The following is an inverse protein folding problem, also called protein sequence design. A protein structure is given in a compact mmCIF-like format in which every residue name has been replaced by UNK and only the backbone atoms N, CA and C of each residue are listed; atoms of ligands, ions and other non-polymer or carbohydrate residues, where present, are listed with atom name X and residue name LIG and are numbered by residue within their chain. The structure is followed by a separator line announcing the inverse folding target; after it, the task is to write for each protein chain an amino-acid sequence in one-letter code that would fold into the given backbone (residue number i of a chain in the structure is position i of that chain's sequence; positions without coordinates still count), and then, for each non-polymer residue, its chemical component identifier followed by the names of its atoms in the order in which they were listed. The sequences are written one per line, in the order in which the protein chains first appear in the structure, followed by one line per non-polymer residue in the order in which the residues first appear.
data_IF_294284515187
#
_entry.id   IF_294284515187
#
_cell.length_a   1.000
_cell.length_b   1.000
_cell.length_c   1.000
_cell.angle_alpha   90.00
_cell.angle_beta   90.00
_cell.angle_gamma   90.00
#
_symmetry.space_group_name_H-M   'P 1'
#
loop_
_entity.id
_entity.type
_entity.pdbx_description
1 polymer ?
#
# COMPACT_ATOMS: atom_id res chain seq x y z
N UNK A 1 84.73 -40.16 24.40
CA UNK A 1 82.84 -40.59 23.36
C UNK A 1 82.10 -39.58 24.39
N UNK A 2 80.94 -39.05 23.80
CA UNK A 2 80.99 -39.13 22.46
C UNK A 2 81.17 -37.69 21.56
N UNK A 3 81.07 -37.28 20.26
CA UNK A 3 80.44 -36.62 19.20
C UNK A 3 80.34 -35.41 19.33
N UNK A 4 81.29 -34.39 18.68
CA UNK A 4 81.28 -34.14 17.23
C UNK A 4 79.94 -34.31 16.54
N UNK A 5 79.62 -32.45 15.92
CA UNK A 5 78.89 -32.53 14.46
C UNK A 5 79.39 -30.52 15.03
N UNK A 6 80.72 -30.21 14.48
CA UNK A 6 80.30 -28.79 14.17
C UNK A 6 79.44 -28.38 12.19
N UNK A 7 78.82 -28.26 12.46
CA UNK A 7 77.85 -28.28 11.15
C UNK A 7 78.61 -27.53 9.78
N UNK A 8 78.97 -28.13 8.97
CA UNK A 8 79.50 -27.27 7.55
C UNK A 8 78.43 -26.78 7.13
N UNK A 9 78.55 -25.50 7.05
CA UNK A 9 77.44 -24.38 6.32
C UNK A 9 78.00 -24.44 4.73
N UNK A 10 77.22 -25.78 4.50
CA UNK A 10 77.16 -26.27 2.63
C UNK A 10 76.58 -25.03 2.07
N UNK A 11 77.06 -24.54 1.02
CA UNK A 11 76.76 -23.19 0.27
C UNK A 11 75.20 -23.70 -0.38
N UNK A 12 74.89 -25.36 -0.44
CA UNK A 12 73.45 -25.08 -0.50
C UNK A 12 72.30 -24.31 0.50
N UNK A 13 72.69 -24.35 1.34
CA UNK A 13 71.89 -22.96 2.44
C UNK A 13 72.29 -21.96 2.24
N UNK A 14 72.83 -21.23 2.09
CA UNK A 14 72.71 -19.84 1.51
C UNK A 14 72.40 -19.74 -0.28
N UNK A 15 72.97 -20.42 -1.22
CA UNK A 15 72.07 -20.63 -2.60
C UNK A 15 70.38 -21.25 -2.27
N UNK A 16 70.16 -21.89 -0.83
CA UNK A 16 68.70 -22.08 -0.88
C UNK A 16 67.82 -20.63 -0.19
N UNK A 17 68.90 -20.20 0.92
CA UNK A 17 67.82 -18.71 1.07
C UNK A 17 68.18 -17.80 -0.08
N UNK A 18 69.08 -17.52 -0.64
CA UNK A 18 68.93 -16.36 -2.06
C UNK A 18 67.43 -16.58 -2.92
N UNK A 19 67.11 -18.32 -2.89
CA UNK A 19 66.34 -18.49 -3.56
C UNK A 19 64.59 -18.67 -2.98
N UNK A 20 64.74 -18.83 -1.86
CA UNK A 20 63.31 -18.66 -0.54
C UNK A 20 63.30 -17.11 -0.95
N UNK A 21 64.49 -15.63 -0.64
CA UNK A 21 64.39 -14.64 -0.44
C UNK A 21 63.66 -14.33 -2.20
N UNK A 22 64.04 -14.78 -2.99
CA UNK A 22 63.76 -13.91 -4.44
C UNK A 22 62.00 -14.22 -4.44
N UNK A 23 61.56 -16.34 -4.19
CA UNK A 23 60.44 -16.33 -4.39
C UNK A 23 59.16 -15.13 -2.74
N UNK A 24 59.83 -15.19 -2.28
CA UNK A 24 59.41 -13.94 -1.03
C UNK A 24 58.85 -12.68 -1.34
N UNK A 25 60.14 -11.91 -2.67
CA UNK A 25 60.22 -10.66 -3.06
C UNK A 25 58.70 -10.70 -3.86
N UNK A 26 58.89 -11.54 -4.75
CA UNK A 26 57.76 -11.79 -5.86
C UNK A 26 56.49 -11.86 -5.47
N UNK A 27 56.20 -13.28 -4.04
CA UNK A 27 55.06 -12.84 -3.66
C UNK A 27 54.39 -11.79 -3.04
N UNK A 28 55.26 -10.87 -2.46
CA UNK A 28 54.78 -9.52 -1.98
C UNK A 28 54.99 -8.59 -2.83
N UNK A 29 55.41 -8.80 -3.91
CA UNK A 29 55.18 -7.64 -5.35
C UNK A 29 53.69 -8.08 -5.43
N UNK A 30 53.22 -9.48 -5.96
CA UNK A 30 51.97 -9.75 -6.40
C UNK A 30 51.30 -9.67 -5.16
N UNK A 31 51.36 -9.61 -4.01
CA UNK A 31 50.47 -9.64 -3.73
C UNK A 31 50.14 -8.16 -3.05
N UNK A 32 50.86 -7.27 -3.02
CA UNK A 32 50.91 -5.71 -3.31
C UNK A 32 49.86 -5.19 -4.56
N UNK A 33 50.41 -5.79 -5.99
CA UNK A 33 49.76 -5.64 -6.71
C UNK A 33 48.36 -5.89 -6.62
N UNK A 34 48.00 -7.18 -6.21
CA UNK A 34 46.50 -7.83 -6.14
C UNK A 34 45.89 -7.03 -5.56
N UNK A 35 46.31 -6.48 -4.05
CA UNK A 35 45.67 -5.50 -3.47
C UNK A 35 45.10 -4.36 -3.70
N UNK A 36 46.35 -3.31 -4.48
CA UNK A 36 46.32 -2.86 -5.74
C UNK A 36 45.09 -2.93 -6.17
N UNK A 37 44.84 -3.67 -6.72
CA UNK A 37 43.78 -4.16 -7.69
C UNK A 37 42.26 -4.46 -7.00
N UNK A 38 42.51 -4.80 -6.20
CA UNK A 38 40.92 -5.50 -5.13
C UNK A 38 40.76 -3.98 -4.38
N UNK A 39 41.81 -3.00 -4.44
CA UNK A 39 41.40 -1.62 -3.58
C UNK A 39 40.66 -0.80 -5.09
N UNK A 40 40.54 -0.84 -6.04
CA UNK A 40 40.41 0.42 -7.10
C UNK A 40 38.46 -0.11 -6.37
N UNK A 41 37.62 1.04 -5.93
CA UNK A 41 36.65 1.37 -6.02
C UNK A 41 35.62 0.98 -6.91
N UNK A 42 34.58 -0.26 -6.95
CA UNK A 42 34.02 -0.31 -8.32
C UNK A 42 33.08 1.14 -8.39
N UNK A 43 32.67 1.95 -9.91
CA UNK A 43 32.38 2.70 -10.22
C UNK A 43 31.12 3.41 -9.44
N UNK A 44 31.02 4.47 -8.45
CA UNK A 44 30.34 4.07 -7.75
C UNK A 44 29.04 5.23 -8.63
N UNK A 45 29.37 5.37 -9.68
CA UNK A 45 27.75 6.32 -10.82
C UNK A 45 26.58 5.40 -10.96
N UNK A 46 26.80 4.06 -11.26
CA UNK A 46 25.76 3.36 -11.08
C UNK A 46 24.79 3.06 -10.28
N UNK A 47 25.18 3.25 -9.07
CA UNK A 47 24.64 2.78 -7.90
C UNK A 47 23.83 4.04 -7.25
N UNK A 48 24.90 5.11 -7.47
CA UNK A 48 23.88 6.62 -7.15
C UNK A 48 22.80 6.94 -8.29
N UNK A 49 22.99 6.43 -9.38
CA UNK A 49 21.70 6.41 -9.93
C UNK A 49 20.58 5.19 -10.14
N UNK A 50 21.23 4.39 -9.83
CA UNK A 50 20.30 3.59 -9.59
C UNK A 50 18.99 4.05 -7.96
N UNK A 51 19.52 4.35 -7.31
CA UNK A 51 19.43 4.98 -5.85
C UNK A 51 18.44 5.88 -6.37
N UNK A 52 18.83 7.05 -7.51
CA UNK A 52 18.15 8.46 -7.77
C UNK A 52 17.15 7.62 -8.44
N UNK A 53 17.11 7.06 -9.29
CA UNK A 53 16.31 6.65 -10.32
C UNK A 53 14.61 5.96 -9.10
N UNK A 54 15.22 4.97 -7.91
CA UNK A 54 14.36 4.22 -7.56
C UNK A 54 13.82 5.76 -6.46
N UNK A 55 14.45 6.60 -6.33
CA UNK A 55 13.82 7.55 -5.51
C UNK A 55 13.13 8.40 -5.79
N UNK A 56 13.26 8.89 -7.32
CA UNK A 56 12.11 9.09 -8.07
C UNK A 56 10.90 8.68 -8.60
N UNK A 57 11.05 7.04 -8.72
CA UNK A 57 10.23 6.87 -8.63
C UNK A 57 9.15 6.29 -7.59
N UNK A 58 9.77 5.98 -6.18
CA UNK A 58 9.15 6.06 -4.77
C UNK A 58 8.23 7.27 -4.91
N UNK A 59 9.04 8.94 -5.23
CA UNK A 59 8.03 10.13 -4.93
C UNK A 59 7.38 10.50 -6.42
N UNK A 60 7.13 9.89 -7.03
CA UNK A 60 6.22 9.92 -8.19
C UNK A 60 5.19 8.90 -7.68
N UNK A 61 5.17 7.87 -7.41
CA UNK A 61 4.26 6.76 -6.69
C UNK A 61 3.49 7.02 -5.70
N UNK A 62 4.28 7.84 -4.60
CA UNK A 62 3.53 8.32 -3.39
C UNK A 62 2.49 9.82 -4.34
N UNK A 63 2.94 10.62 -4.76
CA UNK A 63 2.72 11.58 -6.07
C UNK A 63 1.21 11.54 -6.35
N UNK A 64 1.09 10.39 -6.97
CA UNK A 64 -0.26 9.13 -7.42
C UNK A 64 -1.19 9.21 -6.26
N UNK A 65 -0.84 8.83 -5.42
CA UNK A 65 -1.44 8.07 -4.21
C UNK A 65 -1.78 9.28 -3.13
N UNK A 66 -1.21 10.15 -3.76
CA UNK A 66 -1.52 11.65 -2.82
C UNK A 66 -2.53 12.27 -3.37
N UNK A 67 -3.41 12.23 -4.86
CA UNK A 67 -4.41 12.75 -5.37
C UNK A 67 -5.46 12.24 -5.12
N UNK A 68 -5.65 10.52 -4.71
CA UNK A 68 -6.87 10.41 -3.54
C UNK A 68 -6.81 10.91 -2.60
N UNK A 69 -6.17 11.35 -1.92
CA UNK A 69 -6.39 11.96 -0.21
C UNK A 69 -6.68 13.65 -0.24
N UNK A 70 -6.01 13.86 -1.19
CA UNK A 70 -6.47 15.35 -1.64
C UNK A 70 -7.24 15.89 -1.54
N UNK A 71 -8.48 14.79 -3.37
CA UNK A 71 -9.64 15.30 -3.35
C UNK A 71 -10.79 14.38 -2.43
N UNK A 72 -10.08 13.56 -1.62
CA UNK A 72 -11.34 12.90 -0.64
C UNK A 72 -11.53 14.18 0.66
N UNK A 73 -10.16 14.82 0.91
CA UNK A 73 -10.49 16.08 1.72
C UNK A 73 -11.39 17.00 1.07
N UNK A 74 -11.58 17.65 0.08
CA UNK A 74 -12.46 18.47 -0.66
C UNK A 74 -13.79 18.12 -0.07
N UNK A 75 -14.10 16.86 -0.45
CA UNK A 75 -15.08 16.54 -0.40
C UNK A 75 -16.16 16.02 0.53
N UNK A 76 -15.37 15.42 1.42
CA UNK A 76 -15.62 14.99 2.82
C UNK A 76 -16.75 15.79 3.58
N UNK A 77 -17.12 17.19 3.54
CA UNK A 77 -18.51 17.55 3.96
C UNK A 77 -19.39 17.29 2.84
N UNK A 78 -19.26 16.98 2.13
CA UNK A 78 -20.51 16.78 0.56
C UNK A 78 -20.91 15.81 0.81
N UNK A 79 -20.48 14.71 1.57
CA UNK A 79 -20.93 13.00 1.24
C UNK A 79 -21.65 12.55 2.53
N UNK A 80 -22.88 12.46 2.86
CA UNK A 80 -23.44 12.12 4.20
C UNK A 80 -24.11 10.68 4.03
N UNK A 81 -24.17 9.54 5.02
CA UNK A 81 -24.57 8.45 5.05
C UNK A 81 -25.85 8.54 5.03
N UNK A 82 -26.72 7.63 4.71
CA UNK A 82 -28.22 7.51 4.94
C UNK A 82 -28.52 6.42 4.53
N UNK A 83 -29.66 6.37 6.10
CA UNK A 83 -29.84 5.02 6.77
C UNK A 83 -31.63 5.30 6.39
N UNK A 84 -32.37 4.28 6.44
CA UNK A 84 -33.78 4.52 6.23
C UNK A 84 -34.27 3.36 6.69
N UNK A 85 -35.79 3.36 7.28
CA UNK A 85 -36.95 2.21 7.02
C UNK A 85 -38.12 2.29 6.18
N UNK A 86 -37.93 1.02 5.52
CA UNK A 86 -39.55 1.25 4.40
C UNK A 86 -40.42 0.03 4.83
N UNK A 87 -41.03 -0.02 4.45
CA UNK A 87 -42.16 -0.75 4.69
C UNK A 87 -42.72 -0.98 3.31
N UNK A 88 -43.20 -2.65 3.38
CA UNK A 88 -44.35 -3.10 1.88
C UNK A 88 -45.50 -3.98 2.96
N UNK A 89 -47.18 -3.28 2.49
CA UNK A 89 -47.84 -4.02 3.19
C UNK A 89 -49.34 -3.68 2.30
N UNK A 90 -50.08 -4.63 2.72
CA UNK A 90 -51.91 -4.26 2.24
C UNK A 90 -52.28 -3.25 3.09
N UNK A 91 -53.36 -2.82 1.99
CA UNK A 91 -54.07 -1.73 3.03
C UNK A 91 -54.68 -2.36 4.34
N UNK A 92 -54.76 -1.83 5.63
CA UNK A 92 -55.09 -2.02 6.58
C UNK A 92 -54.32 -3.24 7.72
N UNK A 93 -53.79 -3.67 6.74
CA UNK A 93 -52.83 -4.71 7.76
C UNK A 93 -51.54 -4.43 7.99
N UNK A 94 -51.24 -5.25 9.18
CA UNK A 94 -49.85 -5.01 9.54
C UNK A 94 -48.90 -5.39 7.98
N UNK A 95 -47.59 -4.65 8.02
CA UNK A 95 -46.67 -4.33 6.76
C UNK A 95 -46.18 -5.84 6.83
N UNK A 96 -46.34 -6.75 6.00
CA UNK A 96 -45.58 -7.69 5.26
C UNK A 96 -44.18 -7.74 5.60
N UNK A 97 -43.75 -6.63 5.41
CA UNK A 97 -42.19 -6.64 5.00
C UNK A 97 -41.88 -5.26 5.99
N UNK A 98 -40.78 -5.18 6.72
CA UNK A 98 -40.07 -4.00 7.29
C UNK A 98 -38.69 -4.08 7.25
N UNK A 99 -37.90 -3.56 6.33
CA UNK A 99 -36.89 -3.51 6.41
C UNK A 99 -36.19 -2.36 6.07
N UNK A 100 -34.65 -1.95 7.07
CA UNK A 100 -33.18 -1.27 7.08
C UNK A 100 -32.81 -0.89 5.59
N UNK A 101 -32.78 0.52 5.25
CA UNK A 101 -31.37 0.43 4.26
C UNK A 101 -30.67 1.42 5.04
N UNK A 102 -29.48 0.97 4.35
CA UNK A 102 -28.44 1.79 4.49
C UNK A 102 -27.77 2.46 3.16
N UNK A 103 -26.81 3.68 2.39
CA UNK A 103 -26.45 4.18 1.50
C UNK A 103 -25.51 5.31 1.53
N UNK A 104 -25.47 5.84 0.58
CA UNK A 104 -24.75 7.25 0.68
C UNK A 104 -25.31 8.43 -0.26
N UNK A 105 -25.23 9.50 0.49
CA UNK A 105 -25.82 10.90 -0.36
C UNK A 105 -24.63 11.60 -0.54
N UNK A 106 -25.21 12.40 -2.05
CA UNK A 106 -23.65 13.74 -2.00
C UNK A 106 -24.53 14.97 -1.91
N UNK A 107 -24.47 16.28 -1.33
CA UNK A 107 -25.68 17.51 -1.89
C UNK A 107 -24.67 18.21 -2.85
N UNK A 108 -26.03 18.23 -3.61
CA UNK A 108 -26.13 19.02 -5.41
C UNK A 108 -26.52 20.42 -4.93
N UNK A 109 -26.96 20.78 -4.61
CA UNK A 109 -27.70 22.34 -3.87
C UNK A 109 -28.08 22.38 -2.48
N UNK A 110 -28.41 23.79 -2.38
CA UNK A 110 -28.94 23.92 -0.96
C UNK A 110 -30.36 22.83 -0.84
N UNK A 111 -30.16 22.15 0.04
CA UNK A 111 -30.95 21.37 0.40
C UNK A 111 -31.90 20.48 -0.76
N UNK A 112 -30.70 20.44 -1.68
CA UNK A 112 -31.25 19.25 -2.28
C UNK A 112 -29.90 17.96 -2.12
N UNK A 113 -30.10 16.78 -2.25
CA UNK A 113 -29.33 15.92 -1.88
C UNK A 113 -29.59 14.53 -3.29
N UNK A 114 -28.53 14.12 -3.81
CA UNK A 114 -28.46 12.66 -4.71
C UNK A 114 -28.32 11.35 -4.05
N UNK A 115 -28.71 10.84 -4.41
CA UNK A 115 -28.76 9.14 -4.26
C UNK A 115 -28.89 8.33 -5.22
N UNK A 116 -28.42 7.36 -4.75
CA UNK A 116 -28.92 6.02 -5.91
C UNK A 116 -30.88 6.12 -5.78
N UNK A 117 -31.22 5.39 -6.58
CA UNK A 117 -32.72 4.96 -6.83
C UNK A 117 -33.12 3.84 -6.03
N UNK A 118 -32.10 3.24 -5.68
CA UNK A 118 -32.08 2.07 -4.67
C UNK A 118 -32.42 2.44 -3.13
N UNK A 119 -31.83 3.59 -2.93
CA UNK A 119 -32.11 4.29 -1.72
C UNK A 119 -33.05 5.19 -1.25
N UNK A 120 -33.38 6.06 -2.29
CA UNK A 120 -34.93 6.93 -2.37
C UNK A 120 -35.92 6.07 -2.58
N UNK A 121 -35.86 4.90 -3.28
CA UNK A 121 -36.67 3.52 -3.48
C UNK A 121 -36.48 2.21 -2.96
N UNK A 122 -36.46 1.98 -1.98
CA UNK A 122 -36.23 0.61 -1.59
C UNK A 122 -36.45 -0.55 -1.82
N UNK A 123 -37.60 -0.49 -2.57
CA UNK A 123 -38.53 -1.38 -3.18
C UNK A 123 -37.94 -2.01 -4.40
N UNK A 124 -37.25 -0.83 -4.81
CA UNK A 124 -36.37 -1.15 -6.67
C UNK A 124 -35.89 -2.32 -6.71
N UNK A 125 -35.34 -3.26 -6.90
CA UNK A 125 -34.92 -4.06 -7.29
C UNK A 125 -34.97 -5.18 -6.24
N UNK A 126 -35.84 -4.77 -5.36
CA UNK A 126 -35.50 -5.82 -4.27
C UNK A 126 -36.92 -6.98 -4.57
N UNK A 127 -36.52 -8.37 -4.67
CA UNK A 127 -37.49 -9.27 -5.32
C UNK A 127 -38.63 -9.54 -4.05
N UNK A 128 -37.95 -9.71 -2.85
CA UNK A 128 -39.08 -9.85 -2.10
C UNK A 128 -40.41 -8.76 -2.14
N UNK A 129 -39.90 -7.46 -1.51
CA UNK A 129 -40.99 -6.12 -2.08
C UNK A 129 -41.74 -6.72 -3.51
N UNK A 130 -40.93 -7.31 -4.47
CA UNK A 130 -41.45 -7.01 -5.69
C UNK A 130 -43.00 -8.10 -6.18
N UNK A 131 -42.33 -9.19 -5.24
CA UNK A 131 -43.26 -10.55 -5.07
C UNK A 131 -44.40 -9.49 -4.45
N UNK A 132 -44.73 -8.96 -3.27
CA UNK A 132 -45.75 -8.12 -2.69
C UNK A 132 -46.67 -7.25 -3.08
N UNK A 133 -45.87 -5.87 -4.10
CA UNK A 133 -45.78 -5.35 -4.72
C UNK A 133 -47.27 -5.49 -6.15
N UNK A 134 -46.37 -7.03 -6.48
CA UNK A 134 -47.32 -7.54 -7.85
C UNK A 134 -48.67 -8.42 -7.21
N UNK A 135 -48.77 -8.00 -5.92
CA UNK A 135 -50.06 -8.81 -5.36
C UNK A 135 -50.91 -7.63 -4.44
N UNK A 136 -50.32 -6.85 -5.07
CA UNK A 136 -51.26 -5.06 -4.16
C UNK A 136 -50.78 -4.82 -3.34
N UNK A 137 -49.50 -5.29 -2.84
CA UNK A 137 -48.58 -4.17 -1.44
C UNK A 137 -48.35 -2.97 -2.46
N UNK A 138 -48.73 -2.14 -1.36
CA UNK A 138 -48.07 -0.68 -1.35
C UNK A 138 -46.86 -0.55 -0.58
N UNK A 139 -45.67 -0.07 -1.52
CA UNK A 139 -44.55 0.07 -0.45
C UNK A 139 -44.33 1.75 0.01
N UNK A 140 -44.15 1.78 0.97
CA UNK A 140 -44.12 3.15 1.44
C UNK A 140 -42.69 2.98 2.99
N UNK A 141 -41.74 4.29 2.22
CA UNK A 141 -40.74 4.68 3.62
C UNK A 141 -41.37 5.22 4.78
N UNK A 142 -40.86 5.16 6.12
CA UNK A 142 -41.05 5.04 7.19
C UNK A 142 -40.08 6.44 7.64
N UNK A 143 -38.81 6.54 7.10
CA UNK A 143 -38.09 7.13 7.71
C UNK A 143 -36.84 6.98 6.74
N UNK A 144 -36.03 8.39 6.50
CA UNK A 144 -35.16 8.44 5.84
C UNK A 144 -34.09 9.16 6.70
N UNK A 145 -32.87 9.19 6.97
CA UNK A 145 -32.37 9.91 7.85
C UNK A 145 -30.21 10.49 7.07
N UNK A 146 -29.79 11.46 6.69
CA UNK A 146 -28.61 11.85 6.21
C UNK A 146 -27.84 12.08 7.32
N UNK A 147 -27.08 11.76 7.82
CA UNK A 147 -25.79 11.77 8.46
C UNK A 147 -24.44 12.61 7.92
N UNK A 148 -24.20 13.61 8.73
CA UNK A 148 -23.29 14.61 7.58
C UNK A 148 -21.87 14.20 8.57
N UNK A 149 -20.78 14.14 8.27
CA UNK A 149 -19.33 14.35 8.59
C UNK A 149 -19.71 15.67 9.64
N UNK A 150 -19.06 15.95 10.81
CA UNK A 150 -18.72 17.15 11.72
C UNK A 150 -20.35 17.70 12.62
N UNK A 151 -21.36 17.13 11.74
CA UNK A 151 -22.81 17.62 12.26
C UNK A 151 -23.50 16.43 13.24
N UNK A 152 -23.47 16.53 14.59
CA UNK A 152 -23.90 15.35 15.64
C UNK A 152 -25.38 14.85 15.38
N UNK A 153 -26.33 16.03 14.78
CA UNK A 153 -27.76 15.85 14.57
C UNK A 153 -27.79 15.05 12.97
N UNK A 154 -28.46 13.94 13.08
CA UNK A 154 -29.04 13.68 11.24
C UNK A 154 -30.37 14.78 10.89
N UNK A 155 -30.53 14.53 9.43
CA UNK A 155 -31.17 15.75 9.07
C UNK A 155 -32.25 14.66 8.42
N UNK A 156 -33.75 14.77 8.50
CA UNK A 156 -34.72 13.79 8.31
C UNK A 156 -34.87 14.70 6.64
N UNK A 157 -34.96 13.71 5.38
CA UNK A 157 -34.91 13.82 4.04
C UNK A 157 -35.80 13.00 2.99
#
# INVERSE_FOLDING_TARGET
MPDNIQPEEEPVSTAWQRLVQGVLGVFLLMGTGFMGYYYWPPPTDKLHEQVQELSQQVDQLKQEQAMPAMVLNRYRNSICYIFGVYQVGFAQQRPALRARISGTGFVVADGLLATNRHVAEPWYGDPESAVLIRKGATPRLEKLLAFFPGFPTPVDI
#
